data_IF_288906013829
#
_entry.id   IF_288906013829
#
_cell.length_a   1.000
_cell.length_b   1.000
_cell.length_c   1.000
_cell.angle_alpha   90.00
_cell.angle_beta   90.00
_cell.angle_gamma   90.00
#
_symmetry.space_group_name_H-M   'P 1'
#
loop_
_entity.id
_entity.type
_entity.pdbx_description
1 polymer ?
#
# COMPACT_ATOMS: atom_id res chain seq x y z
N UNK A 1 4.70 -10.22 3.00
CA UNK A 1 5.49 -11.60 3.13
C UNK A 1 6.23 -10.51 4.45
N UNK A 2 6.42 -12.02 5.31
CA UNK A 2 7.04 -11.75 6.84
C UNK A 2 8.21 -12.69 6.97
N UNK A 3 8.97 -12.10 7.11
CA UNK A 3 10.37 -12.88 7.47
C UNK A 3 10.50 -12.76 8.71
N UNK A 4 10.75 -14.28 9.78
CA UNK A 4 11.05 -14.03 10.69
C UNK A 4 12.66 -15.22 10.79
N UNK A 5 13.19 -14.24 12.32
CA UNK A 5 14.31 -15.34 12.84
C UNK A 5 13.87 -16.18 14.17
N UNK A 6 14.56 -17.12 14.05
CA UNK A 6 14.75 -17.65 15.22
C UNK A 6 15.01 -17.30 16.51
N UNK A 7 14.52 -17.36 17.78
CA UNK A 7 14.83 -16.79 19.17
C UNK A 7 16.36 -17.75 19.59
N UNK A 8 17.15 -17.88 20.25
CA UNK A 8 18.25 -18.94 20.59
C UNK A 8 17.29 -19.66 21.52
N UNK A 9 17.19 -20.78 21.22
CA UNK A 9 17.24 -22.04 22.25
C UNK A 9 17.99 -22.86 22.93
N UNK A 10 18.26 -21.93 24.05
CA UNK A 10 19.73 -22.85 24.15
C UNK A 10 18.22 -22.86 25.59
N UNK A 11 18.63 -24.62 25.69
CA UNK A 11 17.56 -25.34 26.83
C UNK A 11 16.15 -26.07 25.59
N UNK A 12 16.75 -27.10 24.80
CA UNK A 12 15.94 -28.72 24.93
C UNK A 12 17.07 -29.74 25.07
N UNK A 13 16.20 -30.76 25.53
CA UNK A 13 17.03 -31.78 26.10
C UNK A 13 17.74 -32.81 24.73
N UNK A 14 18.87 -33.64 25.15
CA UNK A 14 19.99 -34.64 24.47
C UNK A 14 19.11 -35.69 23.83
N UNK A 15 18.53 -35.93 22.69
CA UNK A 15 17.95 -36.99 21.89
C UNK A 15 17.84 -36.50 20.40
N UNK A 16 18.74 -36.39 20.16
CA UNK A 16 18.86 -37.52 18.82
C UNK A 16 17.13 -37.29 17.55
N UNK A 17 17.74 -36.36 16.42
CA UNK A 17 17.09 -36.68 15.27
C UNK A 17 15.45 -36.31 14.83
N UNK A 18 15.53 -34.76 14.20
CA UNK A 18 14.34 -35.20 12.92
C UNK A 18 15.26 -34.91 11.86
N UNK A 19 15.05 -36.07 10.64
CA UNK A 19 15.07 -36.07 9.49
C UNK A 19 13.96 -35.66 8.45
N UNK A 20 14.08 -34.80 7.60
CA UNK A 20 12.76 -34.29 6.68
C UNK A 20 13.10 -33.21 5.91
N UNK A 21 13.41 -33.41 4.55
CA UNK A 21 13.02 -32.85 3.43
C UNK A 21 12.31 -32.15 3.41
N UNK A 22 12.20 -30.48 3.38
CA UNK A 22 10.95 -29.52 3.31
C UNK A 22 11.01 -29.26 1.95
N UNK A 23 9.46 -29.67 1.92
CA UNK A 23 8.71 -28.64 0.85
C UNK A 23 8.09 -27.93 1.12
N UNK A 24 8.32 -26.63 0.43
CA UNK A 24 7.71 -25.30 0.82
C UNK A 24 5.75 -26.11 1.10
N UNK A 25 5.40 -25.87 2.22
CA UNK A 25 4.08 -25.86 2.44
C UNK A 25 2.98 -24.68 1.85
N UNK A 26 2.49 -24.61 0.68
CA UNK A 26 1.76 -23.61 0.67
C UNK A 26 0.50 -23.48 0.99
N UNK A 27 0.65 -22.64 2.13
CA UNK A 27 -0.49 -22.22 2.98
C UNK A 27 -1.51 -21.21 2.53
N UNK A 28 -2.69 -21.76 1.55
CA UNK A 28 -3.93 -21.19 0.99
C UNK A 28 -4.89 -20.42 2.06
N UNK A 29 -4.08 -19.26 2.53
CA UNK A 29 -4.98 -18.58 3.25
C UNK A 29 -6.20 -17.91 2.50
N UNK A 30 -7.37 -18.42 2.03
CA UNK A 30 -8.30 -17.96 1.74
C UNK A 30 -8.55 -16.75 2.35
N UNK A 31 -8.72 -15.68 1.72
CA UNK A 31 -8.50 -14.43 2.55
C UNK A 31 -10.35 -14.08 3.20
N UNK A 32 -11.04 -14.89 3.40
CA UNK A 32 -12.77 -14.71 3.59
C UNK A 32 -13.00 -14.48 4.99
N UNK A 33 -11.61 -13.88 5.87
CA UNK A 33 -11.79 -14.13 7.45
C UNK A 33 -11.90 -12.32 7.41
N UNK A 34 -11.05 -11.54 6.65
CA UNK A 34 -10.67 -9.90 6.93
C UNK A 34 -12.14 -9.08 6.79
N UNK A 35 -13.25 -9.13 7.96
CA UNK A 35 -14.09 -8.03 8.42
C UNK A 35 -12.89 -7.08 8.95
N UNK A 36 -12.17 -6.43 8.35
CA UNK A 36 -12.01 -4.92 8.92
C UNK A 36 -12.93 -4.07 8.55
N UNK A 37 -13.96 -3.79 8.11
CA UNK A 37 -14.89 -2.85 7.84
C UNK A 37 -14.63 -1.91 6.44
N UNK A 38 -13.67 -1.93 6.27
CA UNK A 38 -13.03 -1.64 4.69
C UNK A 38 -14.26 -2.47 2.93
N UNK A 39 -14.45 -2.00 2.58
CA UNK A 39 -14.74 -2.69 1.05
C UNK A 39 -14.04 -3.26 0.62
N UNK A 40 -14.33 -4.30 -0.49
CA UNK A 40 -13.24 -5.13 -1.28
C UNK A 40 -13.69 -4.95 -2.81
N UNK A 41 -12.95 -5.29 -3.97
CA UNK A 41 -13.39 -5.18 -5.32
C UNK A 41 -14.13 -6.20 -5.80
N UNK A 42 -14.88 -7.10 -4.57
CA UNK A 42 -15.86 -7.87 -4.59
C UNK A 42 -17.31 -7.37 -3.55
N UNK A 43 -17.25 -6.46 -2.66
CA UNK A 43 -17.85 -5.63 -2.06
C UNK A 43 -19.22 -5.13 -2.64
N UNK A 44 -20.28 -5.93 -2.75
CA UNK A 44 -21.55 -5.45 -3.64
C UNK A 44 -22.11 -4.23 -2.77
N UNK A 45 -22.69 -2.83 -4.29
CA UNK A 45 -22.51 -2.01 -3.26
C UNK A 45 -21.77 -1.13 -2.54
N UNK A 46 -20.41 -1.79 -2.43
CA UNK A 46 -19.10 -0.85 -1.66
C UNK A 46 -18.74 -0.09 -2.67
N UNK A 47 -17.71 0.66 -2.08
CA UNK A 47 -16.69 1.64 -2.60
C UNK A 47 -16.08 1.60 -3.61
N UNK A 48 -15.63 0.71 -4.09
CA UNK A 48 -15.53 -0.16 -5.61
C UNK A 48 -16.16 -0.15 -6.74
N UNK A 49 -17.13 -0.58 -6.54
CA UNK A 49 -18.57 -0.44 -7.33
C UNK A 49 -19.20 0.80 -7.68
N UNK A 50 -19.36 1.61 -6.34
CA UNK A 50 -20.11 2.97 -6.65
C UNK A 50 -19.01 3.95 -7.32
N UNK A 51 -17.46 3.74 -7.30
CA UNK A 51 -16.46 4.16 -8.14
C UNK A 51 -16.51 3.52 -9.45
N UNK A 52 -16.55 2.35 -9.98
CA UNK A 52 -16.76 1.83 -10.98
C UNK A 52 -18.26 2.61 -12.04
N UNK A 53 -19.03 2.54 -11.18
CA UNK A 53 -20.21 3.15 -11.80
C UNK A 53 -20.12 4.72 -12.38
N UNK A 54 -18.98 5.85 -10.97
CA UNK A 54 -18.69 6.98 -11.23
C UNK A 54 -18.20 7.44 -12.29
N UNK A 55 -17.23 6.62 -12.66
CA UNK A 55 -15.51 6.71 -13.39
C UNK A 55 -16.00 6.18 -14.85
N UNK A 56 -17.35 4.82 -14.83
CA UNK A 56 -17.83 4.11 -16.05
C UNK A 56 -16.70 3.16 -16.57
N UNK A 57 -16.48 2.33 -15.46
CA UNK A 57 -14.49 1.63 -15.73
C UNK A 57 -15.50 0.00 -15.19
N UNK A 58 -15.39 -0.61 -16.46
CA UNK A 58 -15.96 -1.77 -16.32
C UNK A 58 -14.98 -2.79 -15.24
N UNK A 59 -13.58 -2.84 -15.57
CA UNK A 59 -12.95 -3.33 -14.50
C UNK A 59 -12.03 -2.58 -13.57
N UNK A 60 -12.34 -2.97 -12.13
CA UNK A 60 -12.18 -2.09 -11.36
C UNK A 60 -10.75 -2.00 -10.79
N UNK A 61 -9.69 -2.87 -11.12
CA UNK A 61 -8.27 -2.46 -11.21
C UNK A 61 -7.77 -1.16 -11.91
N UNK A 62 -8.48 -0.64 -13.22
CA UNK A 62 -8.27 0.71 -13.73
C UNK A 62 -8.15 1.66 -12.88
N UNK A 63 -8.84 1.88 -11.97
CA UNK A 63 -8.78 3.18 -10.82
C UNK A 63 -7.49 2.86 -10.40
N UNK A 64 -6.36 2.04 -10.15
CA UNK A 64 -5.28 2.29 -9.64
C UNK A 64 -4.45 1.82 -10.84
N UNK A 65 -4.98 2.59 -11.76
CA UNK A 65 -3.59 2.69 -13.21
C UNK A 65 -3.23 3.89 -13.16
N UNK A 66 -1.75 4.41 -12.99
CA UNK A 66 -1.51 5.83 -13.65
C UNK A 66 -1.54 6.24 -14.85
N UNK A 67 -1.66 5.35 -16.18
CA UNK A 67 -2.25 5.91 -17.00
C UNK A 67 -3.45 6.50 -16.80
N UNK A 68 -4.62 6.43 -16.52
CA UNK A 68 -6.16 6.30 -15.67
C UNK A 68 -5.88 8.07 -14.96
N UNK A 69 -4.96 7.73 -14.13
CA UNK A 69 -4.53 8.87 -13.57
C UNK A 69 -3.84 10.31 -14.18
N UNK A 70 -3.14 10.17 -14.78
CA UNK A 70 -2.47 11.06 -15.84
C UNK A 70 -3.26 11.57 -17.12
N UNK A 71 -4.02 10.45 -17.65
CA UNK A 71 -4.53 10.99 -18.60
C UNK A 71 -5.81 11.57 -18.25
N UNK A 72 -6.36 11.62 -17.24
CA UNK A 72 -7.58 12.26 -16.19
C UNK A 72 -6.46 13.89 -15.80
N UNK A 73 -5.61 13.92 -15.39
CA UNK A 73 -4.68 15.22 -14.88
C UNK A 73 -4.56 15.93 -16.18
N UNK A 74 -4.43 15.47 -17.59
CA UNK A 74 -4.27 16.15 -18.55
C UNK A 74 -5.47 17.03 -19.25
N UNK A 75 -6.79 16.14 -18.83
CA UNK A 75 -7.76 16.16 -19.57
C UNK A 75 -8.45 17.74 -18.55
N UNK A 76 -8.12 17.84 -16.81
CA UNK A 76 -8.43 18.99 -16.39
C UNK A 76 -7.68 20.26 -16.44
N UNK A 77 -6.25 20.22 -17.21
CA UNK A 77 -5.70 21.62 -17.89
C UNK A 77 -5.82 22.15 -19.10
N UNK A 78 -6.49 21.18 -19.86
CA UNK A 78 -7.05 21.53 -21.11
C UNK A 78 -8.56 22.66 -20.89
N UNK A 79 -9.45 22.17 -19.93
CA UNK A 79 -10.61 22.80 -19.80
C UNK A 79 -10.46 24.22 -19.01
N UNK A 80 -9.34 24.62 -18.56
CA UNK A 80 -9.08 26.11 -18.21
C UNK A 80 -8.74 27.35 -18.81
N UNK A 81 -8.84 26.62 -21.02
CA UNK A 81 -8.91 27.77 -21.40
C UNK A 81 -10.45 27.57 -22.60
N UNK A 82 -10.95 28.68 -22.62
CA UNK A 82 -12.02 29.20 -23.40
C UNK A 82 -13.44 28.11 -23.09
N UNK A 83 -14.59 28.96 -22.83
CA UNK A 83 -16.29 28.53 -23.42
C UNK A 83 -16.59 27.47 -23.42
N UNK A 84 -16.74 26.35 -22.74
CA UNK A 84 -17.82 25.22 -23.41
C UNK A 84 -19.24 25.37 -22.68
N UNK A 85 -20.27 25.22 -23.51
CA UNK A 85 -22.06 25.46 -23.15
C UNK A 85 -21.72 23.93 -23.21
N UNK A 86 -21.54 22.89 -22.54
CA UNK A 86 -22.10 21.62 -22.13
C UNK A 86 -21.79 21.19 -21.01
N UNK A 87 -22.08 21.96 -19.77
CA UNK A 87 -21.60 21.72 -18.82
C UNK A 87 -22.37 20.28 -18.11
N UNK A 88 -21.37 19.51 -18.13
CA UNK A 88 -20.66 18.58 -17.04
C UNK A 88 -20.23 17.22 -17.15
N UNK A 89 -19.83 16.90 -18.03
CA UNK A 89 -19.30 15.37 -18.56
C UNK A 89 -17.91 15.07 -17.92
N UNK A 90 -16.55 16.35 -18.33
CA UNK A 90 -15.38 16.22 -18.13
C UNK A 90 -14.72 17.51 -17.39
N UNK A 91 -15.27 17.77 -16.04
CA UNK A 91 -14.37 18.70 -15.30
C UNK A 91 -14.49 17.56 -13.71
N UNK A 92 -13.10 17.21 -13.98
CA UNK A 92 -12.03 17.09 -12.74
C UNK A 92 -12.27 15.05 -12.97
N UNK A 93 -11.04 14.47 -12.98
CA UNK A 93 -10.31 13.52 -13.72
C UNK A 93 -9.39 12.97 -12.46
N UNK A 94 -8.46 14.11 -12.19
CA UNK A 94 -7.58 13.96 -11.32
C UNK A 94 -7.93 13.62 -9.88
N UNK A 95 -8.28 15.07 -9.85
CA UNK A 95 -8.48 15.35 -8.44
C UNK A 95 -10.03 14.52 -8.20
N UNK A 96 -10.64 14.39 -8.75
CA UNK A 96 -11.63 13.30 -8.66
C UNK A 96 -11.46 12.15 -8.08
N UNK A 97 -10.42 11.49 -8.90
CA UNK A 97 -9.66 9.87 -8.42
C UNK A 97 -8.87 10.41 -7.26
N UNK A 98 -8.64 11.28 -6.80
CA UNK A 98 -7.67 11.89 -5.72
C UNK A 98 -8.86 12.20 -4.37
N UNK A 99 -9.95 12.50 -5.02
CA UNK A 99 -11.31 12.64 -4.23
C UNK A 99 -11.87 10.97 -3.87
N UNK A 100 -11.67 9.83 -5.08
CA UNK A 100 -11.88 8.75 -4.44
C UNK A 100 -10.95 8.08 -3.29
N UNK A 101 -9.70 8.49 -3.53
CA UNK A 101 -8.57 7.94 -2.38
C UNK A 101 -8.94 7.96 -1.35
N UNK A 102 -9.83 9.89 -0.96
CA UNK A 102 -9.77 10.18 0.26
C UNK A 102 -10.93 9.11 0.83
N UNK A 103 -11.74 8.77 0.13
CA UNK A 103 -12.89 7.89 -0.14
C UNK A 103 -12.42 6.23 1.23
N UNK A 104 -11.44 5.61 0.77
CA UNK A 104 -10.65 4.80 0.53
C UNK A 104 -10.08 5.58 2.44
N UNK A 105 -9.53 6.76 2.63
CA UNK A 105 -8.98 6.46 3.47
C UNK A 105 -9.96 6.78 4.65
N UNK A 106 -11.00 7.59 4.30
CA UNK A 106 -12.23 7.70 5.49
C UNK A 106 -13.13 6.45 5.58
N UNK A 107 -12.59 4.95 4.79
CA UNK A 107 -13.29 3.70 5.05
C UNK A 107 -12.02 3.04 6.35
N UNK A 108 -10.62 3.42 5.89
CA UNK A 108 -9.18 2.52 6.36
C UNK A 108 -9.07 3.47 7.80
N UNK A 109 -9.63 4.55 7.77
CA UNK A 109 -9.90 5.18 9.04
C UNK A 109 -11.23 4.85 10.58
N UNK A 110 -11.95 4.15 9.85
CA UNK A 110 -12.69 3.85 10.06
C UNK A 110 -12.42 1.97 10.59
N UNK A 111 -11.91 1.64 9.99
CA UNK A 111 -11.57 -0.06 9.87
C UNK A 111 -10.34 -0.06 11.52
N UNK A 112 -11.07 -1.22 11.90
CA UNK A 112 -9.73 -1.99 12.89
C UNK A 112 -8.92 -3.00 12.55
N UNK A 113 -7.43 -3.54 12.97
CA UNK A 113 -7.09 -4.65 12.69
C UNK A 113 -7.73 -5.63 12.96
N UNK A 114 -7.56 -6.16 11.72
CA UNK A 114 -7.77 -8.21 11.93
C UNK A 114 -6.95 -8.84 12.46
N UNK A 115 -7.70 -10.13 12.44
CA UNK A 115 -7.20 -11.30 13.28
C UNK A 115 -5.29 -11.11 12.77
N UNK A 116 -5.04 -11.34 11.40
CA UNK A 116 -3.62 -11.36 10.74
C UNK A 116 -3.13 -9.94 11.01
N UNK A 117 -3.45 -9.02 11.52
CA UNK A 117 -2.28 -7.67 11.44
C UNK A 117 -1.94 -7.97 13.64
N UNK A 118 -2.94 -8.34 14.09
CA UNK A 118 -2.74 -8.87 15.68
C UNK A 118 -1.50 -9.76 15.80
N UNK A 119 -2.17 -10.65 15.24
CA UNK A 119 -1.06 -11.83 15.35
C UNK A 119 0.45 -11.69 14.79
N UNK A 120 0.48 -10.73 13.67
CA UNK A 120 1.57 -10.23 12.96
C UNK A 120 2.45 -9.28 14.17
N UNK A 121 1.49 -8.76 14.86
CA UNK A 121 1.85 -8.13 16.09
C UNK A 121 2.47 -8.79 17.08
N UNK A 122 1.73 -9.54 17.28
CA UNK A 122 2.23 -10.45 18.63
C UNK A 122 3.62 -11.28 18.33
N UNK A 123 3.78 -11.58 16.96
CA UNK A 123 5.07 -12.17 16.10
C UNK A 123 6.43 -11.30 16.47
N UNK A 124 6.02 -10.06 16.10
CA UNK A 124 7.02 -8.69 16.47
C UNK A 124 6.99 -8.50 17.90
N UNK A 125 6.60 -8.44 18.59
CA UNK A 125 6.35 -8.22 20.56
C UNK A 125 7.30 -9.24 20.50
N UNK A 126 7.46 -10.54 20.53
CA UNK A 126 7.73 -11.93 21.08
C UNK A 126 9.33 -11.78 20.22
N UNK A 127 10.01 -10.40 19.46
CA UNK A 127 11.12 -10.34 18.58
C UNK A 127 11.45 -11.47 17.63
N UNK A 128 10.30 -12.20 17.24
CA UNK A 128 10.27 -13.08 15.90
C UNK A 128 10.13 -12.79 14.72
N UNK A 129 10.17 -11.25 14.71
CA UNK A 129 9.56 -10.58 12.87
C UNK A 129 10.81 -10.06 13.15
N UNK A 130 12.08 -10.68 12.02
CA UNK A 130 12.81 -9.79 10.98
C UNK A 130 12.11 -8.64 10.51
N UNK A 131 10.90 -9.04 9.25
CA UNK A 131 10.45 -7.88 8.90
C UNK A 131 8.99 -8.47 8.38
N UNK A 132 7.91 -6.88 8.06
CA UNK A 132 6.84 -7.31 7.49
C UNK A 132 6.59 -6.22 5.97
N UNK A 133 6.65 -6.93 5.21
CA UNK A 133 6.52 -6.46 3.86
C UNK A 133 4.94 -6.25 3.62
N UNK A 134 4.14 -4.86 3.62
CA UNK A 134 3.11 -5.36 3.03
C UNK A 134 2.73 -4.77 1.79
N UNK A 135 1.97 -5.01 1.15
CA UNK A 135 1.06 -4.19 0.18
C UNK A 135 -0.16 -3.66 -0.07
N UNK A 136 -0.61 -3.54 1.22
CA UNK A 136 -1.82 -3.10 1.97
C UNK A 136 -1.29 -1.54 1.73
N UNK A 137 -2.62 -0.66 1.82
CA UNK A 137 -2.09 0.71 1.92
C UNK A 137 -3.12 0.84 2.82
N UNK A 138 -3.59 0.61 3.73
CA UNK A 138 -4.77 0.93 4.57
C UNK A 138 -3.97 1.47 6.01
N UNK A 139 -2.35 0.86 6.39
CA UNK A 139 -2.16 1.44 7.21
C UNK A 139 -2.75 0.96 8.64
N UNK A 140 -3.18 -0.49 8.62
CA UNK A 140 -3.17 -1.44 9.71
C UNK A 140 -3.09 -1.73 10.72
N UNK A 141 -1.95 -2.29 10.13
CA UNK A 141 -0.48 -2.83 10.79
C UNK A 141 -0.53 -1.22 11.83
N UNK A 142 0.35 -0.82 11.44
CA UNK A 142 0.05 0.48 12.03
C UNK A 142 -0.60 0.30 13.30
N UNK A 143 -1.87 1.12 12.90
CA UNK A 143 -3.08 1.00 13.71
C UNK A 143 -2.96 -0.55 14.81
N UNK A 144 -2.10 -1.45 14.47
CA UNK A 144 -1.85 -2.88 15.29
C UNK A 144 -0.56 -2.95 16.20
N UNK A 145 -0.20 -1.41 16.35
CA UNK A 145 1.20 -1.15 17.44
C UNK A 145 2.37 -1.63 16.32
N UNK A 146 2.06 -1.83 15.55
CA UNK A 146 3.67 -2.18 14.23
C UNK A 146 4.25 -0.81 14.32
N UNK A 147 5.52 -0.67 13.88
CA UNK A 147 6.58 0.36 13.40
C UNK A 147 6.48 0.58 11.90
N UNK A 148 6.28 1.37 11.59
CA UNK A 148 6.63 1.52 10.18
C UNK A 148 8.42 1.44 9.93
N UNK A 149 9.04 1.53 8.85
CA UNK A 149 10.22 1.30 8.45
C UNK A 149 10.07 2.22 7.64
N UNK A 150 11.52 3.77 7.61
CA UNK A 150 11.88 4.78 6.81
C UNK A 150 13.33 5.12 7.21
N UNK A 151 14.00 4.86 5.90
CA UNK A 151 15.24 5.08 6.22
C UNK A 151 15.93 5.99 6.90
N UNK A 152 15.35 7.21 6.58
CA UNK A 152 16.05 8.25 7.58
C UNK A 152 15.21 8.51 9.25
N UNK A 153 14.03 8.12 8.92
CA UNK A 153 13.23 8.63 10.30
C UNK A 153 12.95 7.04 11.40
N UNK A 154 13.10 6.14 10.87
CA UNK A 154 12.84 4.78 11.67
C UNK A 154 13.32 3.59 11.01
N UNK A 155 14.82 3.66 11.12
CA UNK A 155 15.20 2.44 9.82
C UNK A 155 15.13 1.39 10.67
N UNK A 156 14.71 1.29 12.32
CA UNK A 156 14.59 0.04 12.69
C UNK A 156 13.09 -0.53 12.94
N UNK A 157 12.35 0.13 12.02
CA UNK A 157 11.02 0.13 12.08
C UNK A 157 10.49 -1.67 11.01
N UNK A 158 9.64 -2.20 11.62
CA UNK A 158 9.47 -3.77 10.83
C UNK A 158 8.77 -4.14 9.99
N UNK A 159 7.63 -2.57 9.44
CA UNK A 159 6.98 -2.43 8.49
C UNK A 159 7.23 -2.10 7.03
N UNK A 160 7.76 -2.56 6.27
CA UNK A 160 8.00 -1.80 5.51
C UNK A 160 6.30 -1.59 3.96
N UNK A 161 5.87 -0.68 3.40
CA UNK A 161 4.86 -0.47 2.84
C UNK A 161 5.09 -0.29 1.55
N UNK A 162 5.15 -1.49 0.69
CA UNK A 162 5.65 -1.43 -0.24
C UNK A 162 4.97 -0.68 -2.00
N UNK A 163 3.49 -0.31 -1.28
CA UNK A 163 3.04 -0.08 -1.98
C UNK A 163 2.15 1.63 -1.69
N UNK A 164 3.00 2.30 -0.69
CA UNK A 164 2.54 3.54 0.43
C UNK A 164 1.38 3.19 1.47
N UNK A 165 1.31 4.29 2.21
CA UNK A 165 -0.20 4.52 2.97
C UNK A 165 -1.08 5.39 2.99
N UNK A 166 -2.39 4.74 2.66
CA UNK A 166 -3.50 5.62 2.45
C UNK A 166 -3.54 7.17 3.05
N UNK A 167 -2.79 6.76 4.62
CA UNK A 167 -2.62 8.19 5.54
C UNK A 167 -1.52 9.41 4.99
N UNK A 168 -0.93 8.95 3.92
CA UNK A 168 0.10 9.92 3.48
C UNK A 168 -0.15 10.40 2.12
N UNK A 169 0.17 11.79 1.81
CA UNK A 169 0.25 12.27 0.79
C UNK A 169 1.84 12.90 0.16
N UNK A 170 2.06 13.05 -0.85
CA UNK A 170 3.72 13.01 -1.16
C UNK A 170 3.17 14.34 -2.56
N UNK A 171 4.29 14.64 -2.58
CA UNK A 171 4.11 15.63 -3.85
C UNK A 171 5.43 15.01 -5.00
N UNK A 172 5.06 14.74 -5.86
CA UNK A 172 5.28 14.00 -6.90
C UNK A 172 6.83 14.89 -7.39
N UNK A 173 7.26 16.09 -7.05
CA UNK A 173 8.50 16.96 -7.64
C UNK A 173 9.38 16.95 -6.63
N UNK A 174 9.34 17.40 -5.43
CA UNK A 174 10.19 17.25 -4.31
C UNK A 174 10.50 16.26 -3.11
N UNK A 175 9.29 15.06 -3.58
CA UNK A 175 9.29 14.29 -2.47
C UNK A 175 8.76 14.07 -0.94
N UNK A 176 8.09 15.49 -0.91
CA UNK A 176 8.04 15.91 0.28
C UNK A 176 6.50 15.13 1.35
N UNK A 177 6.50 14.61 1.88
CA UNK A 177 5.66 13.32 2.75
C UNK A 177 4.70 14.43 3.67
N UNK A 178 3.52 14.21 3.99
CA UNK A 178 2.40 15.05 4.62
C UNK A 178 1.73 14.04 5.28
N UNK A 179 1.02 13.82 6.20
CA UNK A 179 0.57 13.08 6.90
C UNK A 179 -1.14 13.92 6.66
N UNK A 180 -2.19 12.97 6.07
CA UNK A 180 -3.74 13.06 5.76
C UNK A 180 -4.05 13.74 6.80
N UNK A 181 -4.40 15.27 7.01
CA UNK A 181 -5.47 15.60 7.93
C UNK A 181 -6.52 16.08 7.40
N UNK A 182 -7.67 16.03 8.76
CA UNK A 182 -9.16 16.59 7.86
C UNK A 182 -9.18 17.64 6.97
N UNK A 183 -8.43 18.77 7.28
CA UNK A 183 -8.63 19.61 6.36
C UNK A 183 -7.78 19.27 4.74
N UNK A 184 -6.79 18.72 4.66
CA UNK A 184 -6.30 18.10 3.59
C UNK A 184 -7.49 17.28 2.51
N UNK A 185 -8.27 15.94 3.23
CA UNK A 185 -9.64 15.61 3.14
C UNK A 185 -10.57 16.45 2.71
N UNK A 186 -10.50 17.38 3.32
CA UNK A 186 -11.83 18.39 2.66
C UNK A 186 -11.35 18.88 1.08
N UNK A 187 -10.25 19.38 0.92
CA UNK A 187 -9.61 19.64 0.05
C UNK A 187 -9.45 18.75 -1.01
N UNK A 188 -9.01 17.71 -0.67
CA UNK A 188 -8.48 16.41 -2.00
C UNK A 188 -10.38 16.15 -2.06
N UNK A 189 -11.99 16.09 -1.80
CA UNK A 189 -13.33 15.95 -1.43
C UNK A 189 -13.52 17.30 -2.64
N UNK A 190 -13.31 18.17 -2.08
CA UNK A 190 -13.77 19.31 -3.33
C UNK A 190 -13.39 19.18 -4.26
N UNK A 191 -12.42 17.98 -4.87
CA UNK A 191 -11.99 17.90 -6.27
C UNK A 191 -11.16 18.88 -6.80
N UNK A 192 -10.65 19.45 -5.98
CA UNK A 192 -9.78 20.79 -6.10
C UNK A 192 -8.11 20.25 -6.43
N UNK A 193 -7.47 20.21 -6.99
CA UNK A 193 -6.22 20.22 -7.25
C UNK A 193 -5.37 20.71 -5.93
N UNK A 194 -4.58 20.55 -4.91
CA UNK A 194 -3.98 20.55 -3.80
C UNK A 194 -3.05 21.02 -3.86
N UNK A 195 -2.33 22.34 -4.10
CA UNK A 195 -0.62 22.49 -4.44
C UNK A 195 0.53 22.22 -2.96
N UNK A 196 1.76 21.77 -3.65
CA UNK A 196 2.48 21.50 -2.46
C UNK A 196 3.26 22.89 -2.02
N UNK A 197 3.27 23.08 -0.96
CA UNK A 197 3.73 23.85 0.19
C UNK A 197 5.04 23.94 0.29
N UNK A 198 6.20 22.92 -0.02
CA UNK A 198 7.23 23.25 0.20
C UNK A 198 7.87 23.60 -1.10
N UNK A 199 7.10 23.20 -2.30
CA UNK A 199 7.85 23.64 -3.85
C UNK A 199 7.11 24.42 -5.27
N UNK A 200 5.97 24.04 -4.49
CA UNK A 200 4.97 24.94 -5.46
C UNK A 200 4.27 24.33 -7.33
N UNK A 201 5.44 23.03 -7.36
CA UNK A 201 5.66 23.04 -8.72
C UNK A 201 4.36 22.41 -9.26
N UNK A 202 4.19 21.44 -8.47
CA UNK A 202 2.67 20.05 -8.48
C UNK A 202 1.81 20.41 -7.18
N UNK A 203 0.72 19.23 -7.34
CA UNK A 203 -0.52 19.07 -6.59
C UNK A 203 0.64 17.39 -5.91
N UNK A 204 0.15 17.84 -4.73
CA UNK A 204 0.68 16.72 -3.88
C UNK A 204 -1.02 15.85 -4.20
N UNK A 205 -0.22 14.00 -4.03
CA UNK A 205 -1.11 13.07 -4.27
C UNK A 205 -1.61 12.10 -3.34
N UNK A 206 -2.33 11.09 -2.81
CA UNK A 206 -2.19 10.32 -1.64
C UNK A 206 -1.14 9.26 -2.12
N UNK A 207 -0.07 9.16 -1.17
CA UNK A 207 1.30 8.52 -1.71
C UNK A 207 0.63 6.65 -1.45
N UNK A 208 0.44 6.10 -2.66
CA UNK A 208 -0.11 4.97 -3.05
C UNK A 208 0.34 4.76 -4.85
N UNK A 209 1.52 3.72 -4.53
CA UNK A 209 1.60 3.38 -5.86
C UNK A 209 0.59 2.51 -6.32
N UNK A 210 0.40 2.89 -7.81
CA UNK A 210 -0.48 2.73 -9.12
C UNK A 210 0.00 1.40 -10.28
N UNK A 211 -0.85 0.99 -10.45
CA UNK A 211 -0.08 0.43 -11.78
C UNK A 211 0.71 0.85 -12.83
N UNK A 212 2.09 0.58 -13.33
CA UNK A 212 2.50 1.48 -14.04
C UNK A 212 3.12 3.12 -13.71
N UNK A 213 3.02 2.78 -12.60
CA UNK A 213 3.38 4.37 -11.50
C UNK A 213 4.80 4.75 -12.67
N UNK A 214 5.01 5.83 -12.97
CA UNK A 214 5.89 6.34 -13.14
C UNK A 214 6.40 7.66 -12.41
N UNK A 215 5.78 7.42 -10.94
CA UNK A 215 6.24 8.48 -10.14
C UNK A 215 6.93 7.37 -8.65
N UNK A 216 7.04 5.84 -9.33
CA UNK A 216 6.93 4.92 -8.02
C UNK A 216 8.73 5.36 -6.93
N UNK A 217 9.63 5.92 -7.56
CA UNK A 217 10.14 5.95 -6.48
C UNK A 217 9.95 7.17 -5.52
N UNK A 218 9.29 8.03 -5.57
CA UNK A 218 8.39 8.57 -4.45
C UNK A 218 7.63 7.76 -3.77
N UNK A 219 7.14 6.49 -3.86
CA UNK A 219 6.32 6.11 -3.27
C UNK A 219 7.09 4.75 -2.51
N UNK A 220 7.96 4.25 -2.76
CA UNK A 220 8.58 2.88 -2.61
C UNK A 220 10.24 3.55 -3.65
N UNK A 221 11.20 3.86 -2.50
CA UNK A 221 12.74 3.92 -2.81
C UNK A 221 13.31 2.75 -2.75
N UNK A 222 14.21 3.51 -3.94
CA UNK A 222 15.46 2.21 -3.87
C UNK A 222 15.96 1.76 -2.56
N UNK A 223 16.10 2.23 -1.21
CA UNK A 223 16.56 1.83 -0.19
C UNK A 223 15.32 0.63 0.43
N UNK A 224 14.14 0.35 -0.06
CA UNK A 224 13.35 -0.54 0.54
C UNK A 224 13.53 -1.71 -0.28
N UNK A 225 14.36 -1.93 -1.38
CA UNK A 225 14.80 -3.26 -2.45
C UNK A 225 15.77 -3.73 -1.14
N UNK A 226 17.15 -2.74 -1.44
CA UNK A 226 18.50 -2.63 -0.98
C UNK A 226 18.14 -3.99 0.39
N UNK A 227 17.33 -3.35 1.09
CA UNK A 227 16.63 -3.70 2.85
C UNK A 227 16.16 -4.89 2.41
N UNK A 228 15.30 -4.81 1.63
CA UNK A 228 14.80 -6.29 1.03
C UNK A 228 15.65 -7.82 1.19
N UNK A 229 16.82 -7.04 0.03
CA UNK A 229 17.63 -8.02 -0.29
C UNK A 229 18.60 -8.86 0.79
N UNK A 230 18.70 -7.92 1.61
CA UNK A 230 19.30 -7.90 3.27
C UNK A 230 18.65 -8.86 4.14
N UNK A 231 17.46 -8.85 4.29
CA UNK A 231 16.24 -8.92 4.76
C UNK A 231 16.13 -10.61 4.72
N UNK A 232 16.05 -10.70 3.22
CA UNK A 232 15.72 -12.08 2.36
C UNK A 232 17.22 -12.75 3.20
N UNK A 233 18.58 -12.33 3.07
CA UNK A 233 19.87 -13.30 3.12
C UNK A 233 19.50 -13.31 4.88
N UNK A 234 18.99 -13.11 5.45
CA UNK A 234 19.03 -13.98 6.77
C UNK A 234 18.05 -14.34 7.46
N UNK A 235 16.90 -13.96 6.50
CA UNK A 235 15.78 -14.86 6.48
C UNK A 235 15.87 -16.37 6.73
N UNK A 236 15.03 -16.63 7.76
CA UNK A 236 15.33 -18.69 8.18
C UNK A 236 14.01 -19.06 8.04
N UNK A 237 12.93 -18.02 7.92
CA UNK A 237 11.49 -18.32 7.25
C UNK A 237 10.86 -17.26 6.57
N UNK A 238 10.32 -17.30 5.43
CA UNK A 238 9.46 -16.10 4.66
C UNK A 238 7.59 -16.99 4.48
N UNK A 239 7.12 -16.24 5.15
CA UNK A 239 5.73 -16.37 4.91
C UNK A 239 4.97 -15.34 3.95
N UNK A 240 4.06 -16.02 3.13
CA UNK A 240 3.43 -15.27 2.16
C UNK A 240 1.67 -15.14 2.92
N UNK A 241 1.04 -14.21 2.96
CA UNK A 241 -0.09 -14.12 3.56
C UNK A 241 -1.01 -13.20 2.86
N UNK A 242 -2.28 -14.00 2.09
CA UNK A 242 -3.12 -13.30 1.18
C UNK A 242 -2.90 -12.01 0.32
N UNK A 243 -1.40 -12.70 -0.62
CA UNK A 243 -0.89 -12.32 -1.96
C UNK A 243 -1.42 -13.02 -2.76
N UNK A 244 -2.00 -12.41 -4.34
CA UNK A 244 -2.20 -12.92 -5.64
C UNK A 244 -0.75 -13.41 -6.52
N UNK A 245 -0.28 -12.67 -5.96
CA UNK A 245 1.07 -12.31 -7.31
C UNK A 245 0.80 -11.92 -8.54
N UNK A 246 -0.41 -10.86 -8.76
CA UNK A 246 -0.80 -10.47 -10.14
C UNK A 246 -0.28 -9.04 -10.09
N UNK A 247 0.09 -8.36 -9.33
CA UNK A 247 0.78 -6.97 -9.47
C UNK A 247 2.28 -7.32 -9.94
N UNK A 248 2.50 -6.76 -11.47
CA UNK A 248 3.78 -7.03 -11.94
C UNK A 248 5.18 -6.43 -10.60
N UNK A 249 4.74 -5.70 -10.72
CA UNK A 249 6.45 -4.46 -10.08
C UNK A 249 6.31 -5.19 -8.65
N UNK A 250 5.77 -5.92 -7.74
CA UNK A 250 6.34 -5.91 -6.71
C UNK A 250 6.72 -8.23 -6.68
N UNK A 251 5.72 -8.72 -7.89
CA UNK A 251 5.84 -10.08 -8.12
C UNK A 251 7.10 -10.01 -9.04
N UNK A 252 7.70 -8.99 -9.90
CA UNK A 252 9.25 -9.57 -10.22
C UNK A 252 10.03 -9.39 -9.40
N UNK A 253 10.23 -8.60 -8.12
CA UNK A 253 11.04 -8.83 -7.34
C UNK A 253 11.14 -9.61 -6.28
N UNK A 254 9.62 -10.12 -6.04
CA UNK A 254 9.65 -12.05 -5.38
C UNK A 254 9.88 -12.88 -6.16
N UNK A 255 10.07 -12.79 -7.60
CA UNK A 255 10.62 -13.77 -8.43
C UNK A 255 12.17 -14.08 -8.60
N UNK A 256 12.99 -13.17 -7.81
CA UNK A 256 14.20 -12.68 -8.31
C UNK A 256 15.14 -13.21 -6.47
N UNK A 257 14.05 -13.12 -5.44
CA UNK A 257 14.37 -14.08 -3.81
C UNK A 257 14.67 -15.54 -4.46
N UNK A 258 15.86 -15.62 -4.77
CA UNK A 258 16.08 -17.55 -4.88
C UNK A 258 17.03 -17.76 -3.60
N UNK A 259 16.56 -18.52 -2.57
CA UNK A 259 17.68 -19.02 -1.55
C UNK A 259 19.12 -19.49 -2.31
N UNK A 260 19.87 -18.91 -1.76
CA UNK A 260 21.37 -19.16 -2.40
C UNK A 260 21.41 -20.10 -1.33
#
# INVERSE_FOLDING_TARGET
>A
MVSARRGHCDDLAPDGRLEGKHRPSEVRGNAKGSVTGMSTFSTKGGLYERAQKRFNVSNGKRLFTYSFYEKRKLEALKTNRKIIPAAHQIILSAAALQAFFADIYAEARKAKPGLGHRALAQVAGAHKLLRHYTMNIDGLAEAAGMDTWHVDNNPAGQTVEMHGNINQLVCPSCGVVVMMTPALLRKLRSKKPVPCTKCNCRAIRCRIMLYDDAEDDVITPEDVFDIMEEDVQQADLIVWVGISFEQSASTAYFRRVSFS
#
